data_IF_839768863703
#
_entry.id   IF_839768863703
#
_cell.length_a   1.000
_cell.length_b   1.000
_cell.length_c   1.000
_cell.angle_alpha   90.00
_cell.angle_beta   90.00
_cell.angle_gamma   90.00
#
_symmetry.space_group_name_H-M   'P 1'
#
loop_
_entity.id
_entity.type
_entity.pdbx_description
1 polymer ?
#
# COMPACT_ATOMS: atom_id res chain seq x y z
N UNK A 1 1.67 -151.46 -33.62
CA UNK A 1 2.13 -150.11 -32.93
C UNK A 1 0.86 -149.18 -33.78
N UNK A 2 -0.25 -149.45 -34.51
CA UNK A 2 -0.46 -148.05 -34.89
C UNK A 2 -1.84 -147.29 -34.50
N UNK A 3 -2.61 -148.37 -33.63
CA UNK A 3 -3.95 -147.56 -33.26
C UNK A 3 -3.26 -146.57 -32.03
N UNK A 4 -2.49 -146.92 -30.78
CA UNK A 4 -2.32 -146.20 -29.88
C UNK A 4 -1.52 -144.82 -30.64
N UNK A 5 -0.91 -144.72 -31.34
CA UNK A 5 -0.22 -144.01 -32.27
C UNK A 5 -1.39 -142.77 -32.31
N UNK A 6 -2.34 -143.47 -33.14
CA UNK A 6 -3.42 -142.57 -33.65
C UNK A 6 -4.11 -142.13 -32.37
N UNK A 7 -4.84 -142.88 -31.43
CA UNK A 7 -5.36 -142.11 -30.59
C UNK A 7 -4.21 -141.57 -29.79
N UNK A 8 -3.46 -141.33 -29.14
CA UNK A 8 -2.16 -140.56 -28.40
C UNK A 8 -2.42 -138.97 -29.51
N UNK A 9 -1.89 -139.10 -30.63
CA UNK A 9 -2.21 -137.79 -31.78
C UNK A 9 -3.28 -137.40 -32.08
N UNK A 10 -4.44 -137.86 -31.92
CA UNK A 10 -5.76 -137.33 -32.03
C UNK A 10 -6.24 -136.47 -30.75
N UNK A 11 -6.29 -137.25 -29.48
CA UNK A 11 -6.19 -136.62 -28.19
C UNK A 11 -5.21 -135.56 -27.96
N UNK A 12 -4.09 -135.55 -28.32
CA UNK A 12 -3.00 -134.64 -28.27
C UNK A 12 -2.98 -133.23 -29.48
N UNK A 13 -3.71 -133.71 -30.42
CA UNK A 13 -4.11 -132.62 -31.03
C UNK A 13 -5.38 -131.77 -30.72
N UNK A 14 -6.40 -132.52 -30.32
CA UNK A 14 -7.59 -132.13 -29.71
C UNK A 14 -7.15 -131.21 -28.76
N UNK A 15 -6.53 -131.83 -27.54
CA UNK A 15 -6.03 -130.97 -26.92
C UNK A 15 -5.06 -129.50 -26.91
N UNK A 16 -4.58 -130.20 -27.79
CA UNK A 16 -3.79 -129.07 -28.26
C UNK A 16 -4.31 -127.69 -28.71
N UNK A 17 -4.81 -127.91 -29.97
CA UNK A 17 -5.92 -127.21 -30.65
C UNK A 17 -7.34 -126.25 -29.47
N UNK A 18 -7.46 -126.98 -29.01
CA UNK A 18 -9.05 -126.64 -27.83
C UNK A 18 -8.07 -125.45 -26.83
N UNK A 19 -7.19 -126.21 -26.24
CA UNK A 19 -6.50 -125.42 -25.50
C UNK A 19 -5.83 -124.02 -25.78
N UNK A 20 -4.77 -124.03 -26.59
CA UNK A 20 -4.48 -122.96 -27.86
C UNK A 20 -5.66 -122.10 -28.33
N UNK A 21 -6.69 -122.39 -29.14
CA UNK A 21 -7.92 -121.48 -29.51
C UNK A 21 -8.65 -120.94 -27.87
N UNK A 22 -8.45 -121.41 -27.23
CA UNK A 22 -9.06 -121.28 -25.74
C UNK A 22 -8.42 -119.85 -25.35
N UNK A 23 -7.29 -120.32 -24.73
CA UNK A 23 -5.94 -119.78 -24.38
C UNK A 23 -6.07 -118.25 -25.38
N UNK A 24 -5.59 -118.59 -26.51
CA UNK A 24 -5.53 -116.86 -27.30
C UNK A 24 -6.82 -116.38 -27.38
N UNK A 25 -8.23 -117.14 -27.53
CA UNK A 25 -9.31 -116.21 -27.56
C UNK A 25 -9.73 -116.10 -26.41
N UNK A 26 -9.63 -116.49 -25.45
CA UNK A 26 -9.42 -115.71 -23.54
C UNK A 26 -8.92 -114.80 -23.62
N UNK A 27 -7.31 -114.75 -23.63
CA UNK A 27 -6.23 -113.94 -23.57
C UNK A 27 -6.83 -112.56 -24.89
N UNK A 28 -6.76 -113.05 -26.28
CA UNK A 28 -6.83 -111.84 -26.65
C UNK A 28 -8.13 -110.80 -26.62
N UNK A 29 -8.98 -111.68 -26.23
CA UNK A 29 -10.35 -111.64 -25.94
C UNK A 29 -10.73 -110.10 -24.94
N UNK A 30 -9.89 -110.74 -23.64
CA UNK A 30 -9.58 -110.38 -22.13
C UNK A 30 -8.92 -109.01 -22.25
N UNK A 31 -7.31 -109.15 -22.72
CA UNK A 31 -6.58 -108.21 -22.86
C UNK A 31 -7.03 -107.08 -24.03
N UNK A 32 -7.75 -107.24 -24.87
CA UNK A 32 -7.85 -106.63 -25.76
C UNK A 32 -8.88 -105.64 -25.07
N UNK A 33 -10.10 -106.54 -24.75
CA UNK A 33 -11.19 -105.87 -24.07
C UNK A 33 -10.75 -104.79 -22.80
N UNK A 34 -10.32 -105.51 -21.76
CA UNK A 34 -10.04 -104.86 -20.64
C UNK A 34 -8.60 -103.57 -20.84
N UNK A 35 -7.69 -103.80 -22.29
CA UNK A 35 -6.63 -102.64 -21.86
C UNK A 35 -7.25 -101.69 -22.89
N UNK A 36 -7.89 -101.62 -24.07
CA UNK A 36 -8.70 -100.57 -24.72
C UNK A 36 -9.89 -100.16 -23.81
N UNK A 37 -10.69 -100.63 -22.90
CA UNK A 37 -11.76 -100.03 -22.82
C UNK A 37 -10.77 -99.30 -21.42
N UNK A 38 -10.38 -99.85 -20.85
CA UNK A 38 -9.59 -99.24 -19.57
C UNK A 38 -8.85 -98.19 -19.76
N UNK A 39 -7.67 -98.19 -21.00
CA UNK A 39 -7.08 -96.93 -21.35
C UNK A 39 -7.91 -96.13 -22.07
N UNK A 40 -8.98 -96.48 -22.86
CA UNK A 40 -9.79 -95.47 -23.39
C UNK A 40 -10.54 -95.07 -22.43
N UNK A 41 -11.28 -95.42 -21.55
CA UNK A 41 -12.23 -94.93 -20.78
C UNK A 41 -11.41 -94.10 -19.41
N UNK A 42 -10.19 -94.61 -19.37
CA UNK A 42 -9.25 -93.94 -17.91
C UNK A 42 -8.55 -92.34 -18.53
N UNK A 43 -8.24 -92.29 -19.65
CA UNK A 43 -7.51 -91.50 -20.73
C UNK A 43 -8.78 -90.28 -21.45
N UNK A 44 -9.78 -91.04 -21.75
CA UNK A 44 -10.89 -90.09 -22.44
C UNK A 44 -11.66 -89.55 -21.52
N UNK A 45 -11.75 -90.19 -20.24
CA UNK A 45 -12.23 -89.30 -18.84
C UNK A 45 -11.45 -88.58 -17.82
N UNK A 46 -10.12 -89.20 -18.12
CA UNK A 46 -8.86 -88.44 -17.00
C UNK A 46 -9.12 -87.11 -18.14
N UNK A 47 -8.42 -87.20 -19.31
CA UNK A 47 -8.55 -86.09 -19.98
C UNK A 47 -9.65 -85.07 -20.45
N UNK A 48 -10.95 -85.51 -20.59
CA UNK A 48 -11.60 -84.91 -20.57
C UNK A 48 -12.16 -84.34 -19.53
N UNK A 49 -12.06 -85.16 -18.36
CA UNK A 49 -12.32 -84.46 -16.99
C UNK A 49 -11.82 -83.64 -16.46
N UNK A 50 -10.03 -83.31 -16.49
CA UNK A 50 -9.55 -82.72 -16.10
C UNK A 50 -9.16 -81.57 -16.80
N UNK A 51 -9.11 -81.92 -18.28
CA UNK A 51 -8.87 -80.11 -18.96
C UNK A 51 -10.14 -79.51 -19.09
N UNK A 52 -11.38 -80.61 -19.19
CA UNK A 52 -12.86 -79.83 -19.63
C UNK A 52 -12.98 -78.74 -17.62
N UNK A 53 -12.67 -79.53 -16.65
CA UNK A 53 -12.92 -78.95 -15.34
C UNK A 53 -11.91 -78.22 -15.02
N UNK A 54 -10.84 -78.44 -15.39
CA UNK A 54 -9.31 -77.39 -15.23
C UNK A 54 -9.65 -75.82 -16.34
N UNK A 55 -9.88 -76.24 -16.88
CA UNK A 55 -10.09 -75.11 -17.97
C UNK A 55 -11.61 -74.06 -17.97
N UNK A 56 -12.46 -75.16 -17.79
CA UNK A 56 -13.73 -74.12 -16.85
C UNK A 56 -13.48 -73.27 -15.74
N UNK A 57 -12.82 -74.48 -14.39
CA UNK A 57 -12.44 -73.42 -12.68
C UNK A 57 -11.31 -72.55 -13.53
N UNK A 58 -10.35 -72.75 -14.37
CA UNK A 58 -9.56 -71.63 -14.48
C UNK A 58 -10.18 -70.44 -15.17
N UNK A 59 -11.16 -70.52 -16.33
CA UNK A 59 -11.51 -69.45 -16.71
C UNK A 59 -12.63 -68.60 -16.12
N UNK A 60 -12.99 -69.27 -15.40
CA UNK A 60 -14.42 -69.02 -14.42
C UNK A 60 -13.72 -68.50 -13.60
N UNK A 61 -12.96 -68.95 -12.73
CA UNK A 61 -12.02 -67.94 -11.73
C UNK A 61 -11.49 -66.47 -12.50
N UNK A 62 -10.47 -66.84 -13.18
CA UNK A 62 -10.12 -65.74 -13.48
C UNK A 62 -10.82 -64.62 -14.46
N UNK A 63 -11.94 -65.07 -14.84
CA UNK A 63 -13.26 -63.91 -14.94
C UNK A 63 -13.72 -63.83 -14.24
N UNK A 64 -14.15 -64.43 -13.02
CA UNK A 64 -14.63 -63.62 -12.08
C UNK A 64 -13.57 -62.60 -11.50
N UNK A 65 -12.18 -62.91 -10.97
CA UNK A 65 -11.19 -62.10 -10.33
C UNK A 65 -11.02 -61.01 -11.10
N UNK A 66 -11.29 -61.02 -12.42
CA UNK A 66 -11.21 -60.00 -13.32
C UNK A 66 -12.31 -58.83 -13.58
N UNK A 67 -13.72 -59.53 -13.22
CA UNK A 67 -14.48 -59.02 -12.86
C UNK A 67 -14.62 -58.07 -11.76
N UNK A 68 -14.58 -58.62 -10.70
CA UNK A 68 -14.35 -58.05 -9.64
C UNK A 68 -13.80 -57.13 -9.27
N UNK A 69 -12.54 -57.12 -9.88
CA UNK A 69 -11.22 -56.23 -9.93
C UNK A 69 -11.50 -55.22 -10.19
N UNK A 70 -11.95 -55.27 -11.86
CA UNK A 70 -12.54 -53.71 -12.41
C UNK A 70 -13.36 -53.21 -11.77
N UNK A 71 -14.79 -53.97 -11.19
CA UNK A 71 -15.82 -53.04 -10.62
C UNK A 71 -15.26 -52.45 -9.26
N UNK A 72 -14.40 -53.59 -8.34
CA UNK A 72 -14.10 -52.93 -7.25
C UNK A 72 -12.92 -51.58 -7.10
N UNK A 73 -12.14 -51.91 -8.97
CA UNK A 73 -11.66 -50.36 -8.85
C UNK A 73 -12.39 -49.01 -9.51
N UNK A 74 -13.65 -49.60 -10.16
CA UNK A 74 -14.10 -48.53 -10.68
C UNK A 74 -15.09 -48.08 -9.48
N UNK A 75 -15.46 -48.30 -8.99
CA UNK A 75 -16.36 -48.12 -7.38
C UNK A 75 -15.38 -47.29 -6.43
N UNK A 76 -14.07 -48.05 -6.50
CA UNK A 76 -13.44 -46.97 -5.66
C UNK A 76 -13.04 -45.58 -5.94
N UNK A 77 -12.37 -45.99 -7.43
CA UNK A 77 -12.02 -44.28 -8.49
C UNK A 77 -13.85 -43.26 -8.28
N UNK A 78 -15.09 -44.16 -8.35
CA UNK A 78 -15.90 -43.50 -8.32
C UNK A 78 -15.62 -42.45 -7.15
N UNK A 79 -16.08 -43.44 -6.05
CA UNK A 79 -16.33 -43.20 -4.41
C UNK A 79 -15.32 -42.06 -4.57
N UNK A 80 -13.76 -42.26 -4.61
CA UNK A 80 -12.69 -41.62 -4.22
C UNK A 80 -12.77 -39.98 -5.22
N UNK A 81 -13.10 -39.98 -6.28
CA UNK A 81 -13.74 -38.32 -7.26
C UNK A 81 -14.89 -37.98 -6.69
N UNK A 82 -16.06 -38.61 -5.99
CA UNK A 82 -17.16 -38.18 -5.78
C UNK A 82 -16.54 -37.56 -4.26
N UNK A 83 -15.79 -38.14 -3.64
CA UNK A 83 -15.71 -37.42 -1.94
C UNK A 83 -14.53 -35.98 -2.05
N UNK A 84 -13.58 -36.68 -3.54
CA UNK A 84 -12.33 -35.20 -3.35
C UNK A 84 -13.38 -34.27 -3.78
N UNK A 85 -14.58 -34.28 -5.09
CA UNK A 85 -15.04 -33.02 -5.32
C UNK A 85 -15.83 -32.70 -4.29
N UNK A 86 -16.40 -33.13 -3.39
CA UNK A 86 -17.38 -33.20 -2.69
C UNK A 86 -16.36 -32.00 -1.47
N UNK A 87 -15.12 -32.60 -1.16
CA UNK A 87 -14.41 -31.76 -0.05
C UNK A 87 -13.90 -30.90 -0.79
N UNK A 88 -13.56 -30.81 -1.58
CA UNK A 88 -13.20 -29.18 -2.57
C UNK A 88 -14.09 -28.24 -2.63
N UNK A 89 -15.38 -28.67 -3.34
CA UNK A 89 -16.13 -27.82 -2.87
C UNK A 89 -16.72 -27.15 -2.07
N UNK A 90 -16.89 -27.94 -0.71
CA UNK A 90 -16.71 -27.67 0.52
C UNK A 90 -15.70 -26.62 1.32
N UNK A 91 -14.63 -26.89 0.81
CA UNK A 91 -13.63 -26.68 1.35
C UNK A 91 -13.62 -25.01 0.93
N UNK A 92 -13.92 -24.86 -0.59
CA UNK A 92 -13.75 -24.00 -1.17
C UNK A 92 -15.23 -22.77 -0.90
N UNK A 93 -16.20 -23.19 -0.97
CA UNK A 93 -17.65 -22.53 -0.16
C UNK A 93 -17.22 -22.21 1.28
N UNK A 94 -16.40 -22.58 2.27
CA UNK A 94 -16.16 -22.20 3.36
C UNK A 94 -15.31 -21.18 3.54
N UNK A 95 -14.25 -21.20 2.74
CA UNK A 95 -13.21 -20.38 2.15
C UNK A 95 -13.61 -19.40 1.72
N UNK A 96 -14.37 -19.19 0.62
CA UNK A 96 -14.64 -18.18 0.03
C UNK A 96 -16.03 -17.19 1.29
N UNK A 97 -16.89 -18.27 1.80
CA UNK A 97 -18.04 -17.80 3.19
C UNK A 97 -16.74 -16.85 3.86
N UNK A 98 -16.16 -17.56 4.38
CA UNK A 98 -14.77 -16.65 5.59
C UNK A 98 -14.58 -15.71 4.66
N UNK A 99 -14.10 -15.84 3.89
CA UNK A 99 -13.41 -14.83 3.03
C UNK A 99 -14.44 -13.20 3.09
N UNK A 100 -15.61 -13.64 2.64
CA UNK A 100 -16.60 -12.57 2.30
C UNK A 100 -16.78 -12.13 3.55
N UNK A 101 -17.12 -12.72 4.68
CA UNK A 101 -17.53 -12.18 5.80
C UNK A 101 -16.73 -10.82 6.55
N UNK A 102 -14.98 -11.55 6.59
CA UNK A 102 -14.24 -11.30 6.83
C UNK A 102 -14.11 -9.63 6.16
N UNK A 103 -14.06 -9.78 4.87
CA UNK A 103 -13.56 -8.63 4.04
C UNK A 103 -14.84 -7.91 4.32
N UNK A 104 -16.24 -8.09 3.94
CA UNK A 104 -17.78 -7.37 4.28
C UNK A 104 -17.69 -6.43 5.66
N UNK A 105 -17.57 -7.15 6.57
CA UNK A 105 -17.21 -6.77 8.21
C UNK A 105 -16.06 -5.66 8.05
N UNK A 106 -14.92 -6.51 7.76
CA UNK A 106 -13.57 -5.29 7.96
C UNK A 106 -13.51 -4.00 7.02
N UNK A 107 -14.94 -4.12 5.73
CA UNK A 107 -14.55 -2.89 5.07
C UNK A 107 -15.79 -2.27 5.64
N UNK A 108 -17.06 -3.09 5.86
CA UNK A 108 -17.79 -2.27 6.16
C UNK A 108 -17.96 -1.25 7.96
N UNK A 109 -17.47 -2.22 8.73
CA UNK A 109 -17.00 -1.37 9.79
C UNK A 109 -16.03 -0.39 9.95
N UNK A 110 -14.58 -0.89 9.16
CA UNK A 110 -13.49 -0.18 9.13
C UNK A 110 -13.54 1.16 8.68
N UNK A 111 -14.83 1.43 7.21
CA UNK A 111 -15.29 2.21 6.29
C UNK A 111 -16.20 2.84 7.04
N UNK A 112 -17.21 2.38 7.47
CA UNK A 112 -18.12 3.02 8.54
C UNK A 112 -17.45 4.01 9.84
N UNK A 113 -16.58 3.32 10.17
CA UNK A 113 -16.07 3.61 11.83
C UNK A 113 -15.37 4.74 11.55
N UNK A 114 -14.04 4.85 10.72
CA UNK A 114 -13.05 5.33 10.15
C UNK A 114 -13.66 6.43 9.40
N UNK A 115 -14.52 6.26 8.60
CA UNK A 115 -15.17 7.23 7.62
C UNK A 115 -15.68 8.54 8.55
N UNK A 116 -16.76 7.64 9.27
CA UNK A 116 -17.77 8.62 10.36
C UNK A 116 -16.75 9.11 11.35
N UNK A 117 -16.10 8.62 12.26
CA UNK A 117 -15.68 8.97 13.18
C UNK A 117 -14.46 10.27 12.89
N UNK A 118 -13.29 9.48 11.38
CA UNK A 118 -12.21 10.31 10.92
C UNK A 118 -12.92 11.55 10.51
N UNK A 119 -14.06 11.22 9.86
CA UNK A 119 -14.75 12.67 9.05
C UNK A 119 -15.10 13.80 10.07
N UNK A 120 -15.89 13.00 10.65
CA UNK A 120 -17.03 13.85 11.72
C UNK A 120 -16.29 14.83 12.47
N UNK A 121 -14.83 14.08 13.74
CA UNK A 121 -14.39 14.52 14.37
C UNK A 121 -13.09 15.12 13.90
N UNK A 122 -12.56 14.49 12.63
CA UNK A 122 -11.28 15.61 12.33
C UNK A 122 -12.07 16.94 11.23
N UNK A 123 -12.81 16.93 10.85
CA UNK A 123 -13.54 18.13 10.26
C UNK A 123 -14.64 19.05 11.49
N UNK A 124 -14.83 18.59 12.00
CA UNK A 124 -15.18 19.57 12.91
C UNK A 124 -14.60 19.95 14.11
N UNK A 125 -12.97 19.26 14.67
CA UNK A 125 -12.74 19.69 15.23
C UNK A 125 -11.57 20.74 14.56
N UNK A 126 -10.92 20.24 13.11
CA UNK A 126 -10.45 21.01 12.45
C UNK A 126 -11.13 22.20 11.92
N UNK A 127 -12.23 22.56 11.50
CA UNK A 127 -13.15 23.62 11.14
C UNK A 127 -13.53 24.75 12.05
N UNK A 128 -13.46 23.77 13.39
CA UNK A 128 -13.97 24.97 14.73
C UNK A 128 -12.03 25.11 15.31
N UNK A 129 -10.90 24.93 15.03
CA UNK A 129 -9.87 25.08 15.53
C UNK A 129 -9.48 26.64 14.50
N UNK A 130 -9.71 26.32 13.50
CA UNK A 130 -9.17 27.08 12.11
C UNK A 130 -10.04 28.10 11.81
N UNK A 131 -11.22 27.98 12.69
CA UNK A 131 -12.16 29.20 12.02
C UNK A 131 -11.59 30.24 13.73
N UNK A 132 -11.45 29.15 14.72
CA UNK A 132 -11.33 30.39 15.84
C UNK A 132 -9.90 30.77 16.06
N UNK A 133 -8.76 30.60 15.40
CA UNK A 133 -7.31 31.12 14.94
C UNK A 133 -7.92 32.32 13.73
N UNK A 134 -8.60 31.85 13.11
CA UNK A 134 -8.83 33.16 11.98
C UNK A 134 -9.88 34.34 12.77
N UNK A 135 -10.47 34.35 13.64
CA UNK A 135 -11.02 34.99 14.21
C UNK A 135 -9.97 35.87 15.03
N UNK A 136 -9.26 35.01 15.93
CA UNK A 136 -8.34 35.79 16.76
C UNK A 136 -7.06 36.14 16.00
N UNK A 137 -6.89 35.98 14.36
CA UNK A 137 -5.83 36.42 13.72
C UNK A 137 -6.50 38.17 13.07
N UNK A 138 -8.13 37.92 12.55
CA UNK A 138 -8.99 39.15 12.19
C UNK A 138 -8.60 40.05 13.57
N UNK A 139 -9.08 39.40 14.59
CA UNK A 139 -9.32 40.26 16.19
C UNK A 139 -8.15 41.09 15.93
N UNK A 140 -6.63 40.39 16.16
CA UNK A 140 -5.79 41.17 16.35
C UNK A 140 -5.22 42.21 15.43
N UNK A 141 -5.14 41.55 14.06
CA UNK A 141 -4.81 42.70 13.27
C UNK A 141 -5.46 43.68 13.53
N UNK A 142 -6.97 43.64 13.32
CA UNK A 142 -8.00 44.96 13.17
C UNK A 142 -7.22 45.53 14.76
N UNK A 143 -7.12 45.05 15.67
CA UNK A 143 -6.64 45.89 17.01
C UNK A 143 -5.77 46.34 16.96
N UNK A 144 -4.27 45.92 16.24
CA UNK A 144 -3.08 46.32 16.17
C UNK A 144 -3.73 47.52 15.10
N UNK A 145 -3.79 47.22 13.46
CA UNK A 145 -4.04 48.38 12.97
C UNK A 145 -4.57 49.43 13.88
N UNK A 146 -5.78 49.57 14.44
CA UNK A 146 -6.50 50.67 14.73
C UNK A 146 -5.83 51.34 15.85
N UNK A 147 -4.93 50.86 16.23
CA UNK A 147 -4.36 51.32 17.31
C UNK A 147 -2.99 51.81 17.39
N UNK A 148 -2.14 51.24 16.03
CA UNK A 148 -0.98 51.92 15.95
C UNK A 148 -1.56 52.86 14.98
N UNK A 149 -2.14 52.83 13.69
CA UNK A 149 -2.75 54.02 13.25
C UNK A 149 -3.66 55.09 13.89
N UNK A 150 -4.61 55.15 15.18
CA UNK A 150 -4.73 56.19 15.57
C UNK A 150 -3.09 56.69 16.73
N UNK A 151 -2.52 55.71 17.24
CA UNK A 151 -1.37 56.50 17.87
C UNK A 151 -0.50 56.94 16.80
N UNK A 152 -0.34 57.01 15.76
CA UNK A 152 0.78 56.82 15.11
C UNK A 152 0.30 58.35 13.91
N UNK A 153 -0.98 58.18 13.82
CA UNK A 153 -2.01 60.00 13.65
C UNK A 153 -1.68 60.85 14.58
N UNK A 154 -2.10 60.74 16.14
CA UNK A 154 -2.01 61.03 17.32
C UNK A 154 -0.56 61.87 17.60
N UNK A 155 -0.01 60.73 17.54
CA UNK A 155 1.86 61.31 17.35
C UNK A 155 2.27 62.21 16.61
N UNK A 156 2.51 62.06 14.88
CA UNK A 156 2.16 62.51 14.05
C UNK A 156 1.52 63.84 13.83
N UNK A 157 -0.08 64.02 14.41
CA UNK A 157 -0.45 65.72 14.68
C UNK A 157 0.53 66.36 15.88
N UNK A 158 0.61 65.96 16.77
CA UNK A 158 1.29 66.07 18.11
C UNK A 158 2.46 66.64 17.80
N UNK A 159 3.36 66.29 17.04
CA UNK A 159 4.84 66.09 16.25
C UNK A 159 4.82 67.33 15.62
N UNK A 160 3.64 67.60 14.48
CA UNK A 160 3.42 68.76 13.38
C UNK A 160 3.03 69.90 14.12
N UNK A 161 2.48 69.89 15.15
CA UNK A 161 1.96 70.86 16.51
C UNK A 161 2.83 71.52 16.71
N UNK A 162 3.68 70.60 17.54
CA UNK A 162 5.08 71.12 18.06
C UNK A 162 6.07 72.07 17.51
N UNK A 163 6.26 71.03 16.29
CA UNK A 163 7.14 71.78 14.97
C UNK A 163 6.65 73.35 14.61
N UNK A 164 5.13 73.02 14.38
CA UNK A 164 4.90 74.63 13.97
C UNK A 164 5.12 75.83 15.36
N UNK A 165 4.08 75.02 16.27
CA UNK A 165 5.02 76.13 17.42
C UNK A 165 6.77 76.55 17.21
N UNK A 166 7.18 75.71 17.18
CA UNK A 166 8.82 75.39 17.50
C UNK A 166 9.33 76.88 16.56
N UNK A 167 8.69 76.10 14.73
CA UNK A 167 9.08 77.23 13.89
C UNK A 167 8.51 78.71 13.94
N UNK A 168 6.99 79.08 14.65
CA UNK A 168 6.85 79.90 15.09
C UNK A 168 7.56 80.73 16.19
N UNK A 169 7.70 79.89 16.83
CA UNK A 169 8.42 80.90 17.92
C UNK A 169 9.94 81.24 17.55
N UNK A 170 10.84 80.53 16.64
CA UNK A 170 11.93 80.91 16.22
C UNK A 170 11.93 81.48 15.23
N UNK A 171 10.73 81.98 14.44
CA UNK A 171 10.65 82.83 13.31
C UNK A 171 10.36 83.81 14.35
N UNK A 172 9.49 84.38 15.24
CA UNK A 172 9.15 85.71 15.61
C UNK A 172 10.43 85.85 16.33
N UNK A 173 11.34 85.13 17.13
CA UNK A 173 12.38 85.47 18.38
C UNK A 173 13.52 85.66 17.39
N UNK A 174 13.67 85.10 16.49
CA UNK A 174 14.74 86.10 15.03
C UNK A 174 14.50 86.64 14.75
N UNK A 175 13.48 87.19 13.84
CA UNK A 175 13.95 88.29 13.32
C UNK A 175 13.05 89.24 14.12
N UNK A 176 12.60 89.14 15.31
CA UNK A 176 12.54 90.42 16.65
C UNK A 176 14.13 90.78 16.94
N UNK A 177 15.06 90.01 17.26
CA UNK A 177 16.16 90.39 17.58
C UNK A 177 16.75 90.52 17.00
N UNK A 178 17.10 89.79 15.64
CA UNK A 178 17.90 90.21 14.76
C UNK A 178 17.40 91.60 14.07
N UNK A 179 16.18 92.03 13.54
CA UNK A 179 15.81 93.12 13.22
C UNK A 179 15.81 94.58 14.62
N UNK A 180 16.06 94.10 15.85
CA UNK A 180 16.21 94.65 16.87
C UNK A 180 17.96 95.62 16.79
N UNK A 181 18.49 94.30 17.10
CA UNK A 181 19.72 94.32 17.21
C UNK A 181 20.26 94.75 15.79
N UNK A 182 20.63 94.35 14.83
CA UNK A 182 20.76 94.86 13.78
C UNK A 182 20.58 96.31 13.32
N UNK A 183 19.32 96.71 13.57
CA UNK A 183 18.82 98.30 13.74
C UNK A 183 19.52 99.19 14.78
N UNK A 184 19.68 98.24 16.04
CA UNK A 184 20.24 99.50 17.02
C UNK A 184 21.78 99.46 17.19
N UNK A 185 22.28 98.67 16.41
CA UNK A 185 23.90 98.41 16.06
C UNK A 185 24.11 99.08 15.19
N UNK A 186 23.29 99.83 14.06
CA UNK A 186 23.41 99.95 12.81
C UNK A 186 23.47 101.52 12.95
N UNK A 187 22.60 101.92 13.89
CA UNK A 187 21.77 103.14 14.06
C UNK A 187 22.87 103.86 15.02
N UNK A 188 23.58 103.34 16.36
CA UNK A 188 24.51 103.43 17.32
C UNK A 188 25.69 103.81 17.08
N UNK A 189 26.13 103.07 15.52
CA UNK A 189 27.27 103.02 14.88
C UNK A 189 27.70 104.54 13.80
N UNK A 190 26.25 104.96 13.06
CA UNK A 190 26.20 105.72 12.55
C UNK A 190 26.10 106.98 13.04
N UNK A 191 25.08 107.20 14.22
CA UNK A 191 25.21 108.39 14.88
C UNK A 191 26.59 108.44 15.54
N UNK A 192 27.21 107.72 16.33
CA UNK A 192 28.56 107.68 17.21
C UNK A 192 29.38 108.19 16.09
N UNK A 193 29.82 107.62 14.67
CA UNK A 193 30.99 107.92 13.65
C UNK A 193 30.78 109.42 13.10
N UNK A 194 29.26 109.90 12.89
CA UNK A 194 28.80 111.00 12.40
C UNK A 194 29.11 112.02 13.51
N UNK A 195 28.86 112.15 14.69
CA UNK A 195 29.31 112.99 15.73
C UNK A 195 30.73 113.71 15.85
N UNK A 196 31.08 112.26 16.25
CA UNK A 196 32.63 112.20 16.28
C UNK A 196 33.67 113.30 14.85
N UNK A 197 33.09 112.91 14.01
CA UNK A 197 33.60 113.48 12.87
C UNK A 197 33.15 114.86 12.75
N UNK A 198 32.03 115.08 13.17
CA UNK A 198 31.67 116.63 13.08
C UNK A 198 32.27 117.62 13.92
N UNK A 199 32.55 117.25 15.40
CA UNK A 199 33.58 117.91 16.33
C UNK A 199 34.59 117.88 16.19
N UNK A 200 34.95 117.15 15.37
CA UNK A 200 36.54 116.97 15.21
C UNK A 200 37.37 118.32 14.05
N UNK A 201 35.97 118.24 12.85
CA UNK A 201 36.18 119.49 11.87
C UNK A 201 35.77 120.46 12.83
N UNK A 202 34.88 120.64 13.73
CA UNK A 202 34.10 122.13 14.59
C UNK A 202 35.34 122.50 15.17
N UNK A 203 36.91 121.69 16.00
CA UNK A 203 37.44 122.08 16.37
C UNK A 203 39.13 122.79 15.54
N UNK A 204 38.83 121.83 14.99
CA UNK A 204 40.29 122.20 13.84
C UNK A 204 40.04 123.40 12.97
N UNK A 205 38.78 124.24 12.74
CA UNK A 205 38.15 125.54 12.50
C UNK A 205 38.56 126.42 13.36
N UNK A 206 38.07 125.90 14.53
CA UNK A 206 38.39 127.46 15.68
C UNK A 206 40.05 127.48 16.02
N UNK A 207 40.89 126.73 15.95
CA UNK A 207 42.25 126.67 16.00
C UNK A 207 42.54 127.35 14.83
N UNK A 208 42.76 127.12 13.43
CA UNK A 208 42.83 127.89 12.47
C UNK A 208 42.44 129.32 12.09
N UNK A 209 41.04 129.91 13.35
CA UNK A 209 40.67 130.99 12.98
C UNK A 209 41.93 132.11 14.52
N UNK A 210 41.98 131.47 15.23
CA UNK A 210 42.73 132.32 16.39
C UNK A 210 44.48 132.52 16.03
N UNK A 211 44.39 132.10 14.36
CA UNK A 211 46.01 132.37 14.06
C UNK A 211 46.24 133.08 13.42
N UNK A 212 44.82 133.58 13.05
CA UNK A 212 45.00 135.01 11.59
C UNK A 212 44.24 135.96 12.23
N UNK A 213 44.19 136.35 13.86
CA UNK A 213 43.30 137.33 14.18
C UNK A 213 44.28 138.49 15.66
N UNK A 214 45.39 138.26 15.07
CA UNK A 214 46.82 139.08 16.16
C UNK A 214 47.59 139.92 14.99
N UNK A 215 47.92 139.21 13.74
CA UNK A 215 49.36 140.02 13.11
C UNK A 215 49.06 141.68 12.54
N UNK A 216 47.95 142.18 12.61
CA UNK A 216 47.66 143.54 11.63
C UNK A 216 46.94 144.48 12.36
N UNK A 217 47.60 145.41 13.50
CA UNK A 217 47.26 146.91 13.27
C UNK A 217 45.91 147.86 13.60
N UNK A 218 46.45 149.58 13.83
CA UNK A 218 46.60 150.01 15.36
C UNK A 218 45.86 150.83 15.73
N UNK A 219 46.65 151.79 16.70
CA UNK A 219 46.22 153.22 16.87
C UNK A 219 44.82 153.51 17.47
N UNK A 220 44.20 153.29 18.58
CA UNK A 220 43.95 154.50 19.71
C UNK A 220 43.61 154.10 21.26
#
# INVERSE_FOLDING_TARGET
>A
MNRHMYVCMYVCMYVCMYVCMYVCMYVCMYVCMYVCMYVCMYVCMYVCMYVCMYVCMYVCMYVCMYIHTHIYIYIYVYIHIHTYMHMHMNAYVLVKHKLCVRIYIHTYIHTYIHTYIHTYIHTYIHTYIHTYIHIHTYIHTYIHTYIHTCMHAYMHAYMHTYSYIHTYIHTYIHTYIHTYIHTCMHTCMHTYIHAYIHIYIYIMHIKRNFICFVIILPVR
#
